data_IF_123195096773
#
_entry.id   IF_123195096773
#
_cell.length_a   1.000
_cell.length_b   1.000
_cell.length_c   1.000
_cell.angle_alpha   90.00
_cell.angle_beta   90.00
_cell.angle_gamma   90.00
#
_symmetry.space_group_name_H-M   'P 1'
#
loop_
_entity.id
_entity.type
_entity.pdbx_description
1 polymer ?
#
# COMPACT_ATOMS: atom_id res chain seq x y z
N UNK A 1 59.45 33.35 42.99
CA UNK A 1 58.93 32.68 41.90
C UNK A 1 58.05 31.68 42.50
N UNK A 2 56.97 31.89 42.67
CA UNK A 2 55.96 31.08 43.68
C UNK A 2 54.93 31.03 43.71
N UNK A 3 53.95 31.85 42.19
CA UNK A 3 51.92 32.17 42.67
C UNK A 3 51.18 31.06 43.25
N UNK A 4 50.45 30.64 43.85
CA UNK A 4 49.65 29.64 43.85
C UNK A 4 48.36 30.08 43.48
N UNK A 5 48.43 29.26 42.24
CA UNK A 5 47.21 29.14 41.23
C UNK A 5 45.95 28.82 41.64
N UNK A 6 45.21 29.60 42.74
CA UNK A 6 43.91 28.90 42.76
C UNK A 6 42.81 28.82 41.64
N UNK A 7 42.42 27.01 41.93
CA UNK A 7 41.50 26.31 40.47
C UNK A 7 40.28 26.91 40.83
N UNK A 8 39.61 27.74 40.70
CA UNK A 8 38.10 27.66 41.34
C UNK A 8 37.24 26.68 40.07
N UNK A 9 36.94 25.71 40.90
CA UNK A 9 36.22 24.76 40.02
C UNK A 9 34.18 25.14 40.32
N UNK A 10 33.87 25.74 38.99
CA UNK A 10 32.51 26.03 39.07
C UNK A 10 31.78 24.82 38.45
N UNK A 11 31.02 24.30 39.53
CA UNK A 11 30.06 23.66 39.30
C UNK A 11 28.83 24.24 38.81
N UNK A 12 28.35 24.02 37.74
CA UNK A 12 27.12 24.64 36.57
C UNK A 12 26.65 23.40 37.30
N UNK A 13 25.53 23.19 38.13
CA UNK A 13 24.10 23.41 38.50
C UNK A 13 23.23 23.32 37.39
N UNK A 14 22.49 22.32 36.49
CA UNK A 14 21.43 22.63 35.25
C UNK A 14 20.40 22.37 36.73
N UNK A 15 19.61 23.04 37.09
CA UNK A 15 18.39 23.25 37.21
C UNK A 15 17.49 23.54 35.99
N UNK A 16 16.40 21.81 35.19
CA UNK A 16 16.20 22.02 34.63
C UNK A 16 14.88 22.47 35.26
N UNK A 17 14.25 24.84 34.80
CA UNK A 17 12.53 24.24 35.15
C UNK A 17 12.09 23.97 34.28
N UNK A 18 11.29 22.83 34.38
CA UNK A 18 9.80 22.73 33.73
C UNK A 18 9.05 23.80 33.27
N UNK A 19 9.11 24.84 32.31
CA UNK A 19 8.09 26.29 32.72
C UNK A 19 7.39 25.24 31.59
N UNK A 20 5.77 25.41 32.11
CA UNK A 20 4.32 24.97 31.44
C UNK A 20 4.00 26.00 30.64
N UNK A 21 5.00 26.16 29.40
CA UNK A 21 4.12 27.40 28.18
C UNK A 21 2.97 26.91 27.53
N UNK A 22 2.11 28.15 28.13
CA UNK A 22 1.02 28.72 27.33
C UNK A 22 0.70 27.08 26.42
N UNK A 23 -0.77 26.62 26.86
CA UNK A 23 -1.63 26.64 26.11
C UNK A 23 -2.17 27.81 24.64
N UNK A 24 -2.37 27.48 23.41
CA UNK A 24 -2.60 27.87 22.30
C UNK A 24 -1.43 28.11 21.58
N UNK A 25 -0.85 26.92 21.32
CA UNK A 25 -0.99 26.61 19.81
C UNK A 25 -1.65 25.32 19.07
N UNK A 26 -2.74 25.76 18.70
CA UNK A 26 -3.15 24.95 17.74
C UNK A 26 -2.15 23.97 16.82
N UNK A 27 -1.27 22.92 17.29
CA UNK A 27 -0.85 22.19 16.96
C UNK A 27 -1.96 20.80 16.62
N UNK A 28 -2.38 20.85 15.42
CA UNK A 28 -3.32 19.96 14.90
C UNK A 28 -3.05 18.99 14.29
N UNK A 29 -2.55 18.38 15.40
CA UNK A 29 -1.82 16.84 15.36
C UNK A 29 -2.59 16.17 14.49
N UNK A 30 -2.56 15.91 13.52
CA UNK A 30 -3.12 15.09 12.68
C UNK A 30 -4.09 13.84 13.35
N UNK A 31 -5.57 13.43 13.91
CA UNK A 31 -5.85 12.44 14.25
C UNK A 31 -5.37 11.83 12.97
N UNK A 32 -4.89 10.23 13.38
CA UNK A 32 -4.40 9.60 12.23
C UNK A 32 -6.03 8.85 11.82
N UNK A 33 -5.87 8.92 10.10
CA UNK A 33 -7.20 8.60 9.90
C UNK A 33 -7.29 7.40 9.41
N UNK A 34 -7.17 6.37 10.11
CA UNK A 34 -7.37 4.59 9.78
C UNK A 34 -7.88 4.51 11.31
N UNK A 35 -8.34 4.90 12.08
CA UNK A 35 -8.57 4.92 13.57
C UNK A 35 -10.08 4.93 13.44
N UNK A 36 -10.38 5.81 12.67
CA UNK A 36 -11.59 5.96 12.52
C UNK A 36 -12.64 4.76 12.06
N UNK A 37 -11.54 3.72 11.35
CA UNK A 37 -12.00 2.11 10.69
C UNK A 37 -11.56 1.41 11.17
N UNK A 38 -10.32 0.95 12.07
CA UNK A 38 -9.43 0.28 12.91
C UNK A 38 -9.70 0.69 14.38
N UNK A 39 -10.36 -0.41 15.09
CA UNK A 39 -10.60 0.01 16.69
C UNK A 39 -9.22 -0.44 17.10
N UNK A 40 -8.53 0.10 18.45
CA UNK A 40 -7.69 -0.43 19.11
C UNK A 40 -8.06 -1.64 19.71
N UNK A 41 -7.03 -2.80 20.28
CA UNK A 41 -7.43 -3.81 20.63
C UNK A 41 -8.31 -4.66 19.80
N UNK A 42 -8.07 -4.61 18.60
CA UNK A 42 -8.93 -5.21 18.23
C UNK A 42 -8.30 -6.27 16.98
N UNK A 43 -8.62 -7.79 16.47
CA UNK A 43 -8.38 -7.95 15.25
C UNK A 43 -9.42 -7.99 14.08
N UNK A 44 -8.72 -7.81 12.98
CA UNK A 44 -9.71 -7.86 11.73
C UNK A 44 -8.69 -8.93 10.99
N UNK A 45 -9.89 -10.25 10.46
CA UNK A 45 -9.75 -11.46 9.75
C UNK A 45 -9.78 -10.97 8.32
N UNK A 46 -9.38 -10.97 7.35
CA UNK A 46 -9.58 -10.80 5.72
C UNK A 46 -9.65 -12.33 5.00
N UNK A 47 -10.05 -12.50 3.66
CA UNK A 47 -9.24 -13.83 2.88
C UNK A 47 -8.99 -12.36 1.66
N UNK A 48 -7.21 -12.49 1.39
CA UNK A 48 -6.92 -11.74 0.43
C UNK A 48 -7.01 -12.41 -0.85
N UNK A 49 -7.11 -12.26 -1.78
CA UNK A 49 -6.68 -12.53 -3.58
C UNK A 49 -6.24 -11.36 -3.94
N UNK A 50 -5.51 -11.93 -4.96
CA UNK A 50 -4.70 -11.11 -6.00
C UNK A 50 -4.54 -12.11 -7.40
N UNK A 51 -4.88 -11.54 -8.75
CA UNK A 51 -4.34 -12.83 -9.67
C UNK A 51 -3.65 -11.37 -10.53
N UNK A 52 -2.83 -11.75 -11.35
CA UNK A 52 -2.15 -10.86 -12.48
C UNK A 52 -2.58 -11.43 -13.61
N UNK A 53 -2.44 -11.08 -14.93
CA UNK A 53 -2.90 -11.62 -16.04
C UNK A 53 -2.66 -10.71 -17.15
N UNK A 54 -1.94 -11.11 -18.03
CA UNK A 54 -1.10 -10.74 -19.23
C UNK A 54 -2.16 -11.64 -20.55
N UNK A 55 -2.52 -10.63 -21.31
CA UNK A 55 -3.58 -10.88 -22.78
C UNK A 55 -3.45 -9.83 -23.85
N UNK A 56 -4.00 -10.26 -24.70
CA UNK A 56 -3.53 -9.46 -25.96
C UNK A 56 -5.82 -9.05 -26.21
N UNK A 57 -6.19 -8.08 -25.89
CA UNK A 57 -7.87 -7.91 -25.87
C UNK A 57 -8.29 -7.62 -27.49
N UNK A 58 -8.76 -8.74 -27.48
CA UNK A 58 -9.71 -8.83 -29.22
C UNK A 58 -9.44 -9.82 -30.15
N UNK A 59 -8.14 -10.49 -29.35
CA UNK A 59 -7.73 -11.64 -30.34
C UNK A 59 -6.90 -12.92 -29.75
N UNK A 60 -7.22 -12.98 -29.01
CA UNK A 60 -6.52 -13.91 -27.92
C UNK A 60 -7.40 -14.33 -26.77
N UNK A 61 -8.34 -15.33 -26.30
CA UNK A 61 -8.37 -15.30 -24.94
C UNK A 61 -7.27 -16.02 -23.81
N UNK A 62 -5.75 -15.78 -24.59
CA UNK A 62 -4.60 -16.77 -23.97
C UNK A 62 -4.13 -15.64 -22.94
N UNK A 63 -4.14 -15.55 -21.42
CA UNK A 63 -4.18 -15.33 -20.30
C UNK A 63 -3.36 -16.23 -19.66
N UNK A 64 -2.03 -15.28 -19.22
CA UNK A 64 -0.48 -16.08 -17.98
C UNK A 64 -1.21 -14.98 -17.00
N UNK A 65 -0.72 -15.58 -15.57
CA UNK A 65 -0.02 -15.12 -14.80
C UNK A 65 -0.48 -15.84 -13.19
N UNK A 66 0.71 -15.08 -12.43
CA UNK A 66 0.17 -15.67 -11.14
C UNK A 66 -1.08 -15.36 -10.28
N UNK A 67 -1.79 -16.26 -9.51
CA UNK A 67 -2.49 -15.70 -8.14
C UNK A 67 -2.16 -15.98 -7.23
N UNK A 68 -2.47 -15.30 -6.17
CA UNK A 68 -2.39 -15.33 -4.64
C UNK A 68 -3.31 -15.49 -3.73
N UNK A 69 -3.59 -16.29 -3.15
CA UNK A 69 -4.67 -16.33 -1.95
C UNK A 69 -4.27 -16.19 -0.61
N UNK A 70 -4.21 -15.73 0.49
CA UNK A 70 -3.83 -15.23 1.76
C UNK A 70 -5.03 -15.04 2.91
N UNK A 71 -4.93 -15.71 4.20
CA UNK A 71 -5.52 -15.16 5.02
C UNK A 71 -5.19 -14.03 5.53
N UNK A 72 -5.46 -12.79 6.02
CA UNK A 72 -4.87 -11.69 6.17
C UNK A 72 -5.32 -11.32 7.76
N UNK A 73 -4.61 -11.56 8.78
CA UNK A 73 -4.93 -10.84 9.99
C UNK A 73 -4.21 -9.35 10.46
N UNK A 74 -5.13 -8.43 10.48
CA UNK A 74 -4.37 -7.13 10.54
C UNK A 74 -4.95 -6.81 12.10
N UNK A 75 -3.74 -6.75 13.39
CA UNK A 75 -3.97 -6.14 15.07
C UNK A 75 -3.90 -4.85 15.02
N UNK A 76 -4.60 -4.32 15.99
CA UNK A 76 -4.42 -3.11 16.47
C UNK A 76 -4.01 -3.16 17.80
N UNK A 77 -2.65 -3.59 18.16
CA UNK A 77 -1.76 -3.36 19.39
C UNK A 77 -2.50 -1.39 20.20
N UNK A 78 -1.98 -0.53 19.42
CA UNK A 78 -2.50 0.47 20.06
C UNK A 78 -3.17 1.17 18.79
N UNK A 79 -3.43 2.58 18.93
CA UNK A 79 -4.03 3.48 17.56
C UNK A 79 -2.74 3.68 16.72
N UNK A 80 -3.19 3.43 15.57
CA UNK A 80 -2.39 3.87 14.48
C UNK A 80 -0.91 3.08 14.62
N UNK A 81 -0.78 1.67 15.43
CA UNK A 81 0.20 0.71 15.11
C UNK A 81 -0.51 -0.55 15.18
N UNK A 82 0.08 -1.09 13.81
CA UNK A 82 -0.51 -2.41 13.51
C UNK A 82 0.53 -3.25 13.30
N UNK A 83 -0.17 -4.39 13.72
CA UNK A 83 0.69 -6.11 13.07
C UNK A 83 -0.37 -6.30 12.55
N UNK A 84 0.05 -6.79 11.45
CA UNK A 84 -0.28 -7.42 9.83
C UNK A 84 0.40 -9.08 9.81
N UNK A 85 -0.24 -10.04 10.15
CA UNK A 85 -0.08 -11.68 10.14
C UNK A 85 -0.62 -11.90 8.51
N UNK A 86 0.24 -12.72 7.83
CA UNK A 86 -0.75 -13.24 6.93
C UNK A 86 -0.60 -15.16 7.00
N UNK A 87 -1.14 -15.72 7.13
CA UNK A 87 -1.21 -17.46 6.64
C UNK A 87 -2.23 -18.13 6.10
N UNK A 88 -1.91 -19.29 5.57
CA UNK A 88 -2.96 -20.06 4.28
C UNK A 88 -2.50 -19.60 3.55
N UNK A 89 -1.35 -18.81 2.91
CA UNK A 89 -0.98 -18.54 1.50
C UNK A 89 -0.88 -19.65 0.97
N UNK A 90 -1.37 -19.44 -0.28
CA UNK A 90 -1.35 -20.27 -1.73
C UNK A 90 -0.76 -19.06 -2.98
N UNK A 91 0.14 -20.18 -3.45
CA UNK A 91 0.94 -19.53 -4.79
C UNK A 91 0.30 -20.12 -6.17
N UNK A 92 -0.67 -19.83 -7.09
CA UNK A 92 -0.74 -20.72 -7.92
C UNK A 92 -0.69 -20.16 -9.87
N UNK A 93 -0.66 -20.49 -10.38
CA UNK A 93 -0.30 -19.86 -11.87
C UNK A 93 -1.23 -20.41 -12.75
N UNK A 94 -1.32 -19.62 -13.80
CA UNK A 94 -2.31 -20.78 -15.05
C UNK A 94 -1.42 -21.49 -15.56
N UNK A 95 -2.08 -22.98 -15.76
CA UNK A 95 -1.86 -23.97 -16.49
C UNK A 95 -2.35 -24.29 -17.94
N UNK A 96 -3.57 -23.93 -17.80
CA UNK A 96 -4.32 -24.55 -19.03
C UNK A 96 -5.82 -23.08 -19.25
N UNK A 97 -6.13 -22.95 -20.17
CA UNK A 97 -7.39 -22.47 -20.63
C UNK A 97 -8.55 -23.53 -20.82
N UNK A 98 -9.70 -23.18 -20.33
CA UNK A 98 -10.72 -24.19 -20.19
C UNK A 98 -11.13 -24.10 -21.71
N UNK A 99 -12.39 -25.33 -22.64
CA UNK A 99 -13.44 -24.97 -23.05
C UNK A 99 -14.47 -23.89 -23.33
N UNK A 100 -14.26 -23.13 -22.11
CA UNK A 100 -14.97 -21.55 -22.13
C UNK A 100 -14.33 -20.47 -21.86
N UNK A 101 -13.06 -20.54 -22.15
CA UNK A 101 -11.91 -19.44 -21.72
C UNK A 101 -11.44 -19.07 -20.65
N UNK A 102 -11.52 -19.53 -19.61
CA UNK A 102 -11.21 -19.50 -18.46
C UNK A 102 -10.31 -19.88 -17.79
N UNK A 103 -9.13 -19.46 -16.97
CA UNK A 103 -7.71 -19.75 -16.74
C UNK A 103 -7.64 -21.03 -15.91
N UNK A 104 -7.39 -21.91 -16.12
CA UNK A 104 -7.05 -23.15 -15.00
C UNK A 104 -5.96 -22.72 -13.99
N UNK A 105 -5.74 -22.44 -13.01
CA UNK A 105 -5.18 -22.37 -11.82
C UNK A 105 -4.51 -23.61 -11.27
N UNK A 106 -3.12 -24.27 -11.32
CA UNK A 106 -2.16 -24.48 -10.81
C UNK A 106 -1.24 -24.36 -9.48
N UNK A 107 -0.93 -25.40 -8.87
CA UNK A 107 0.23 -24.82 -7.83
C UNK A 107 1.51 -24.44 -8.31
N UNK A 108 2.19 -23.41 -8.25
CA UNK A 108 3.29 -22.96 -8.92
C UNK A 108 4.42 -23.83 -8.33
N UNK A 109 5.61 -23.62 -8.97
CA UNK A 109 7.19 -24.28 -8.67
C UNK A 109 7.08 -23.38 -7.52
N UNK A 110 7.72 -23.58 -6.51
CA UNK A 110 8.29 -22.94 -4.89
C UNK A 110 7.04 -22.22 -4.26
N UNK A 111 5.60 -22.97 -4.39
CA UNK A 111 4.73 -22.63 -3.74
C UNK A 111 4.74 -22.51 -1.91
N UNK A 112 5.06 -23.66 -1.32
CA UNK A 112 5.43 -24.00 -0.03
C UNK A 112 6.42 -23.07 0.21
N UNK A 113 7.60 -22.56 -0.39
CA UNK A 113 8.68 -21.81 0.01
C UNK A 113 8.20 -20.37 -0.25
N UNK A 114 7.23 -19.93 -1.33
CA UNK A 114 6.09 -18.80 -0.88
C UNK A 114 6.08 -18.59 0.28
N UNK A 115 4.84 -19.71 0.54
CA UNK A 115 3.65 -19.86 1.97
C UNK A 115 5.03 -19.64 3.21
N UNK A 116 5.77 -20.33 3.05
CA UNK A 116 6.53 -20.49 4.33
C UNK A 116 7.33 -18.42 4.59
N UNK A 117 7.41 -18.35 3.51
CA UNK A 117 8.15 -16.85 3.58
C UNK A 117 7.10 -15.75 3.74
N UNK A 118 6.04 -16.20 3.19
CA UNK A 118 4.82 -15.38 3.76
C UNK A 118 4.27 -15.21 4.79
N UNK A 119 4.27 -16.47 5.90
CA UNK A 119 4.12 -16.71 6.89
C UNK A 119 5.05 -16.33 8.21
N UNK A 120 6.04 -16.53 7.71
CA UNK A 120 7.56 -16.40 8.47
C UNK A 120 7.25 -15.18 9.67
N UNK A 121 7.46 -13.91 9.26
CA UNK A 121 7.51 -12.60 9.90
C UNK A 121 6.27 -11.82 9.64
N UNK A 122 5.98 -11.41 10.93
CA UNK A 122 4.85 -10.06 10.66
C UNK A 122 5.43 -8.95 10.44
N UNK A 123 4.44 -8.34 9.71
CA UNK A 123 4.62 -6.87 9.41
C UNK A 123 4.48 -5.84 10.43
N UNK A 124 5.15 -5.18 11.11
CA UNK A 124 5.08 -3.76 11.86
C UNK A 124 4.92 -2.68 11.01
N UNK A 125 3.43 -1.66 10.98
CA UNK A 125 3.23 -0.80 10.69
C UNK A 125 2.69 0.01 12.06
N UNK A 126 3.55 1.76 11.61
CA UNK A 126 2.78 2.78 11.96
C UNK A 126 2.34 3.92 10.76
N UNK A 127 1.37 4.55 11.81
CA UNK A 127 1.21 5.73 10.67
C UNK A 127 1.96 7.45 11.48
N UNK A 128 2.08 8.23 10.44
CA UNK A 128 2.81 9.31 11.23
C UNK A 128 2.20 10.42 10.52
N UNK A 129 2.03 11.44 11.21
CA UNK A 129 1.13 12.68 10.39
C UNK A 129 2.06 13.24 9.75
N UNK A 130 3.46 13.39 9.28
CA UNK A 130 3.99 13.77 8.18
C UNK A 130 4.30 12.48 6.90
N UNK A 131 4.69 11.70 7.46
CA UNK A 131 5.64 10.38 6.61
C UNK A 131 4.14 9.84 6.30
N UNK A 132 2.95 9.87 6.64
CA UNK A 132 2.09 8.90 6.58
C UNK A 132 2.65 7.54 6.82
N UNK A 133 2.10 6.10 6.13
CA UNK A 133 2.65 4.66 6.24
C UNK A 133 4.20 4.42 6.50
N UNK A 134 4.47 3.94 7.82
CA UNK A 134 5.51 3.52 7.41
C UNK A 134 5.71 2.06 7.94
N UNK A 135 6.38 1.14 7.57
CA UNK A 135 6.57 -0.19 7.57
C UNK A 135 7.70 -0.77 8.08
N UNK A 136 8.03 -1.52 8.93
CA UNK A 136 9.16 -2.13 9.81
C UNK A 136 9.27 -3.56 9.70
N UNK A 137 9.59 -4.41 8.39
CA UNK A 137 10.03 -5.27 8.12
C UNK A 137 11.04 -5.84 8.55
N UNK A 138 11.05 -7.53 8.94
CA UNK A 138 12.44 -7.84 9.39
C UNK A 138 13.75 -7.57 8.52
N UNK A 139 14.77 -7.84 8.99
CA UNK A 139 15.87 -7.75 8.11
C UNK A 139 16.20 -9.12 6.93
N UNK A 140 15.24 -9.94 7.40
CA UNK A 140 15.33 -11.14 6.36
C UNK A 140 14.70 -11.35 5.48
N UNK A 141 13.33 -10.59 5.48
CA UNK A 141 12.14 -10.83 4.75
C UNK A 141 12.74 -10.28 3.20
N UNK A 142 12.22 -10.81 1.85
CA UNK A 142 12.50 -10.76 0.72
C UNK A 142 11.39 -9.61 0.16
N UNK A 143 12.47 -8.94 -0.72
CA UNK A 143 11.44 -7.54 -1.08
C UNK A 143 10.33 -8.26 -1.64
N UNK A 144 10.57 -9.26 -2.30
CA UNK A 144 9.53 -9.76 -3.13
C UNK A 144 8.02 -10.31 -2.24
N UNK A 145 8.23 -10.75 -0.84
CA UNK A 145 7.35 -10.78 0.03
C UNK A 145 6.85 -9.42 0.96
N UNK A 146 7.64 -9.22 0.85
CA UNK A 146 7.54 -7.32 1.36
C UNK A 146 6.40 -6.87 0.71
N UNK A 147 6.75 -6.66 -0.80
CA UNK A 147 5.86 -5.85 -2.06
C UNK A 147 4.60 -6.52 -1.69
N UNK A 148 4.41 -7.64 -1.79
CA UNK A 148 3.04 -8.17 -1.69
C UNK A 148 2.25 -8.09 -0.55
N UNK A 149 3.21 -7.47 0.96
CA UNK A 149 2.66 -7.21 2.28
C UNK A 149 2.62 -5.54 1.82
N UNK A 150 2.90 -5.03 1.22
CA UNK A 150 2.43 -3.67 0.75
C UNK A 150 1.19 -3.80 -0.26
N UNK A 151 1.34 -4.43 -0.73
CA UNK A 151 -0.10 -4.35 -1.59
C UNK A 151 -1.12 -4.67 -0.74
N UNK A 152 -1.51 -5.55 0.06
CA UNK A 152 -1.96 -5.76 1.23
C UNK A 152 -2.56 -4.96 1.89
N UNK A 153 -1.71 -3.92 2.47
CA UNK A 153 -1.50 -2.85 3.02
C UNK A 153 -2.61 -1.64 2.13
N UNK A 154 -1.87 -1.41 1.15
CA UNK A 154 -2.40 -0.23 0.17
C UNK A 154 -3.60 -0.80 -0.62
N UNK A 155 -4.69 -1.64 -0.09
CA UNK A 155 -5.81 -1.71 0.15
C UNK A 155 -6.44 -1.76 1.13
N UNK A 156 -5.94 -2.03 2.83
CA UNK A 156 -6.19 -1.65 3.50
C UNK A 156 -6.44 -0.18 3.79
N UNK A 157 -5.47 0.70 3.15
CA UNK A 157 -5.65 1.92 3.76
C UNK A 157 -6.76 2.58 2.78
N UNK A 158 -7.42 2.78 3.54
CA UNK A 158 -9.07 3.84 2.96
C UNK A 158 -9.09 4.41 4.55
N UNK A 159 -8.87 5.86 4.18
CA UNK A 159 -9.38 6.81 5.25
C UNK A 159 -10.74 7.16 5.19
N UNK A 160 -10.89 7.88 6.52
CA UNK A 160 -12.09 9.19 6.51
C UNK A 160 -12.04 10.12 6.10
N UNK A 161 -13.44 9.91 4.62
CA UNK A 161 -13.15 11.18 3.53
C UNK A 161 -13.17 12.51 4.42
N UNK A 162 -14.41 12.38 5.70
CA UNK A 162 -14.15 14.34 6.26
C UNK A 162 -12.89 14.44 6.65
N UNK A 163 -11.79 13.75 6.53
CA UNK A 163 -10.13 14.30 7.19
C UNK A 163 -9.49 13.72 6.20
N UNK A 164 -9.67 13.56 4.63
CA UNK A 164 -8.62 13.60 3.69
C UNK A 164 -9.07 14.46 2.37
N UNK A 165 -7.22 14.24 2.07
CA UNK A 165 -7.08 15.26 0.89
C UNK A 165 -7.27 14.36 -0.02
N UNK A 166 -7.01 14.80 -1.64
CA UNK A 166 -7.28 13.92 -2.52
C UNK A 166 -6.06 12.77 -3.00
N UNK A 167 -5.08 13.19 -2.40
CA UNK A 167 -3.99 12.85 -2.22
C UNK A 167 -3.37 11.62 -1.45
N UNK A 168 -2.96 10.37 -1.57
CA UNK A 168 -3.27 8.77 -0.92
C UNK A 168 -1.31 8.24 -0.93
N UNK A 169 -1.57 7.36 -0.34
CA UNK A 169 0.08 6.78 -0.10
C UNK A 169 -0.80 5.84 -0.70
N UNK A 170 -0.22 4.62 -1.70
CA UNK A 170 -0.21 3.31 -2.28
C UNK A 170 1.06 3.26 -2.65
N UNK A 171 0.97 1.47 -3.29
CA UNK A 171 2.30 0.62 -3.73
C UNK A 171 2.98 1.67 -4.84
N UNK A 172 2.59 2.64 -5.04
CA UNK A 172 2.86 3.13 -6.30
C UNK A 172 3.23 4.59 -5.61
N UNK A 173 3.59 5.11 -4.53
CA UNK A 173 3.82 6.22 -4.38
C UNK A 173 2.46 7.08 -3.78
N UNK A 174 2.73 8.10 -3.83
CA UNK A 174 1.57 9.65 -2.98
C UNK A 174 0.78 9.85 -4.75
N UNK A 175 -0.21 9.28 -4.73
CA UNK A 175 -1.39 9.12 -5.85
C UNK A 175 -2.48 10.17 -5.55
N UNK A 176 -2.93 10.85 -6.69
CA UNK A 176 -3.58 11.88 -7.07
C UNK A 176 -5.14 10.54 -7.03
N UNK A 177 -6.32 10.85 -6.09
CA UNK A 177 -7.47 9.74 -6.13
C UNK A 177 -8.19 10.60 -6.13
N UNK A 178 -9.69 10.34 -7.28
CA UNK A 178 -10.71 10.40 -7.38
C UNK A 178 -11.16 9.90 -6.68
N UNK A 179 -12.28 10.38 -5.81
CA UNK A 179 -13.24 9.59 -5.19
C UNK A 179 -14.93 9.87 -5.20
N UNK A 180 -15.70 8.75 -5.59
CA UNK A 180 -17.18 8.71 -5.78
C UNK A 180 -17.72 7.99 -4.67
N UNK A 181 -18.87 8.36 -4.21
CA UNK A 181 -20.26 7.76 -3.07
C UNK A 181 -20.65 7.55 -4.07
N UNK A 182 -20.97 5.78 -3.88
CA UNK A 182 -22.28 4.98 -4.94
C UNK A 182 -23.43 5.02 -3.46
N UNK A 183 -22.94 4.71 -2.25
CA UNK A 183 -23.95 5.20 -1.55
C UNK A 183 -23.78 5.20 -0.37
N UNK A 184 -25.25 5.96 0.49
CA UNK A 184 -24.26 6.68 1.62
C UNK A 184 -25.71 6.09 2.87
N UNK A 185 -25.34 5.77 4.32
CA UNK A 185 -26.42 5.53 5.46
C UNK A 185 -25.71 6.78 6.33
N UNK A 186 -25.45 6.07 7.38
CA UNK A 186 -24.97 6.95 8.68
C UNK A 186 -23.34 7.33 8.12
N UNK A 187 -22.77 6.27 7.36
CA UNK A 187 -21.71 6.71 6.80
C UNK A 187 -21.58 6.37 5.23
N UNK A 188 -20.92 6.97 4.50
CA UNK A 188 -20.21 6.60 3.55
C UNK A 188 -19.84 4.57 3.34
N UNK A 189 -20.89 3.82 2.73
CA UNK A 189 -20.98 2.26 2.69
C UNK A 189 -20.59 1.52 1.41
N UNK A 190 -20.94 2.51 0.23
CA UNK A 190 -19.94 2.00 -0.54
C UNK A 190 -19.30 3.48 -1.83
N UNK A 191 -18.18 2.59 -1.91
CA UNK A 191 -16.98 3.94 -1.88
C UNK A 191 -16.08 3.75 -3.11
N UNK A 192 -15.92 4.18 -4.76
CA UNK A 192 -15.00 4.28 -5.45
C UNK A 192 -14.12 4.96 -5.83
N UNK A 193 -12.52 4.46 -5.77
CA UNK A 193 -11.32 5.71 -5.86
C UNK A 193 -11.02 4.81 -7.16
N UNK A 194 -10.75 6.06 -7.48
CA UNK A 194 -10.23 5.89 -9.34
C UNK A 194 -8.87 7.01 -9.02
N UNK A 195 -7.59 6.19 -9.95
CA UNK A 195 -6.36 6.78 -9.94
C UNK A 195 -5.54 6.60 -11.61
N UNK A 196 -5.46 7.60 -11.79
CA UNK A 196 -4.40 7.55 -12.97
C UNK A 196 -2.99 7.24 -12.47
N UNK A 197 -2.75 6.22 -12.69
CA UNK A 197 -1.08 5.84 -11.55
C UNK A 197 0.20 6.56 -12.13
N UNK A 198 -0.29 7.07 -13.49
CA UNK A 198 1.10 8.39 -14.25
C UNK A 198 0.92 9.20 -13.41
N UNK A 199 0.10 9.91 -12.83
CA UNK A 199 0.09 10.89 -11.88
C UNK A 199 0.85 10.79 -10.32
N UNK A 200 0.90 9.72 -9.97
CA UNK A 200 1.68 8.67 -8.49
C UNK A 200 3.39 9.50 -8.94
N UNK A 201 4.10 10.15 -7.64
CA UNK A 201 5.27 10.42 -7.73
C UNK A 201 6.64 9.31 -7.52
N UNK A 202 5.90 8.08 -7.15
CA UNK A 202 6.80 7.03 -7.11
C UNK A 202 6.09 5.85 -8.32
N UNK A 203 5.47 6.25 -9.09
CA UNK A 203 5.18 5.42 -10.36
C UNK A 203 6.37 5.27 -11.62
N UNK A 204 7.11 4.63 -11.34
CA UNK A 204 8.37 3.98 -11.79
C UNK A 204 8.20 2.76 -13.67
N UNK A 205 7.86 3.65 -14.57
CA UNK A 205 7.68 2.54 -15.55
C UNK A 205 8.83 2.25 -15.89
N UNK A 206 9.00 0.82 -15.64
CA UNK A 206 10.00 -0.04 -16.14
C UNK A 206 11.41 0.10 -16.79
N UNK A 207 12.00 0.67 -16.82
CA UNK A 207 13.22 0.99 -18.13
C UNK A 207 14.21 -0.36 -17.72
N UNK A 208 13.92 -1.12 -18.63
CA UNK A 208 14.99 -2.20 -18.81
C UNK A 208 16.13 -1.62 -19.59
N UNK A 209 17.35 -1.93 -19.20
CA UNK A 209 18.44 -1.30 -19.44
C UNK A 209 19.10 -2.17 -21.28
N UNK A 210 18.28 -3.20 -21.07
CA UNK A 210 18.58 -4.45 -22.02
C UNK A 210 17.61 -3.83 -23.26
N UNK A 211 16.41 -2.94 -22.75
CA UNK A 211 15.46 -2.25 -23.69
C UNK A 211 16.26 -1.99 -24.94
N UNK A 212 16.07 -2.28 -26.72
CA UNK A 212 16.96 -1.33 -27.83
C UNK A 212 16.10 -0.17 -27.18
N UNK A 213 15.34 0.37 -26.60
CA UNK A 213 14.36 1.99 -26.12
C UNK A 213 15.57 2.17 -25.26
N UNK A 214 16.58 1.58 -24.68
CA UNK A 214 17.18 2.51 -23.78
C UNK A 214 18.72 3.27 -24.70
N UNK A 215 18.79 2.65 -25.93
CA UNK A 215 19.87 3.48 -26.82
C UNK A 215 19.28 4.99 -27.02
N UNK A 216 18.06 4.87 -27.21
CA UNK A 216 17.74 6.05 -28.03
C UNK A 216 16.58 7.09 -26.60
N UNK A 217 17.12 7.52 -25.71
CA UNK A 217 16.92 8.07 -24.42
C UNK A 217 15.64 9.26 -24.60
N UNK A 218 16.00 10.21 -25.72
CA UNK A 218 14.90 10.79 -26.05
C UNK A 218 13.68 10.10 -26.92
N UNK A 219 13.51 9.11 -26.94
CA UNK A 219 12.42 8.56 -27.24
C UNK A 219 11.71 7.74 -25.89
N UNK A 220 12.31 7.90 -24.67
CA UNK A 220 11.38 7.37 -23.44
C UNK A 220 10.34 7.76 -22.93
N UNK A 221 10.31 9.33 -23.46
CA UNK A 221 9.31 10.24 -22.47
C UNK A 221 7.62 9.71 -23.52
N UNK A 222 8.31 9.95 -25.21
CA UNK A 222 7.45 9.99 -25.85
C UNK A 222 6.44 8.28 -26.07
N UNK A 223 7.46 7.09 -25.73
CA UNK A 223 7.15 5.97 -25.97
C UNK A 223 6.34 5.91 -24.26
N UNK A 224 6.65 5.72 -23.63
CA UNK A 224 5.80 6.07 -22.24
C UNK A 224 4.68 6.58 -21.82
N UNK A 225 4.48 7.31 -23.13
CA UNK A 225 2.95 7.55 -23.13
C UNK A 225 2.15 7.03 -23.87
N UNK A 226 2.73 6.09 -24.59
CA UNK A 226 1.72 4.89 -25.15
C UNK A 226 1.33 3.83 -24.32
N UNK A 227 1.35 3.72 -23.23
CA UNK A 227 1.00 3.19 -21.76
C UNK A 227 0.01 3.78 -20.91
N UNK A 228 -1.37 3.00 -21.37
CA UNK A 228 -2.54 3.76 -20.00
C UNK A 228 -1.93 2.97 -18.79
N UNK A 229 -2.23 3.89 -17.35
CA UNK A 229 -2.11 2.68 -16.53
C UNK A 229 -3.12 3.42 -15.54
N UNK A 230 -4.53 2.39 -14.95
CA UNK A 230 -5.10 3.06 -14.30
C UNK A 230 -5.82 2.17 -13.01
N UNK A 231 -5.94 2.43 -12.11
CA UNK A 231 -6.25 1.82 -10.83
C UNK A 231 -8.36 2.41 -10.36
N UNK A 232 -8.70 1.37 -10.34
CA UNK A 232 -10.20 1.23 -9.85
C UNK A 232 -10.03 0.54 -8.90
N UNK A 233 -10.98 1.11 -7.69
CA UNK A 233 -11.30 0.57 -6.41
C UNK A 233 -12.26 0.50 -5.75
N UNK A 234 -13.47 -0.66 -5.50
CA UNK A 234 -14.60 -0.70 -5.25
C UNK A 234 -14.33 -0.67 -3.46
N UNK A 235 -15.06 -0.24 -2.82
CA UNK A 235 -14.88 -0.68 -1.08
C UNK A 235 -16.31 -0.63 -0.47
N UNK A 236 -16.33 -1.11 0.38
CA UNK A 236 -17.44 -1.99 1.23
C UNK A 236 -17.56 -1.39 2.54
N UNK A 237 -18.31 -0.67 3.62
CA UNK A 237 -17.82 -0.36 5.09
C UNK A 237 -18.84 -1.41 5.50
N UNK A 238 -18.93 -1.45 6.62
CA UNK A 238 -20.31 -1.63 7.71
C UNK A 238 -21.07 -0.27 8.18
N UNK A 239 -21.91 -0.22 8.32
CA UNK A 239 -22.98 1.41 8.54
C UNK A 239 -22.63 1.50 9.88
N UNK A 240 -22.89 0.59 10.94
CA UNK A 240 -22.76 0.28 12.38
C UNK A 240 -21.49 0.35 12.86
N UNK A 241 -20.43 -0.82 12.51
CA UNK A 241 -19.31 -0.66 13.12
C UNK A 241 -17.86 -0.21 12.34
N UNK A 242 -18.46 0.73 11.42
CA UNK A 242 -17.81 1.38 10.32
C UNK A 242 -16.58 0.94 9.87
N UNK A 243 -16.09 -0.24 9.91
CA UNK A 243 -14.36 -0.95 9.54
C UNK A 243 -15.24 -1.36 8.12
N UNK A 244 -14.27 -1.68 7.39
CA UNK A 244 -14.34 -2.08 5.69
C UNK A 244 -14.61 -3.59 5.94
N UNK A 245 -15.95 -4.48 4.75
CA UNK A 245 -15.69 -5.67 4.88
C UNK A 245 -15.75 -5.98 3.46
N UNK A 246 -15.22 -5.17 2.48
CA UNK A 246 -14.91 -5.87 1.40
C UNK A 246 -13.92 -4.48 0.52
N UNK A 247 -13.82 -4.80 -0.72
CA UNK A 247 -12.47 -4.36 -1.43
C UNK A 247 -12.00 -4.82 -2.55
N UNK A 248 -12.42 -4.73 -3.67
CA UNK A 248 -12.30 -5.24 -5.21
C UNK A 248 -11.64 -4.11 -5.96
N UNK A 249 -10.13 -4.29 -6.12
CA UNK A 249 -9.49 -3.35 -7.13
C UNK A 249 -9.02 -4.08 -8.05
N UNK A 250 -9.18 -3.42 -9.39
CA UNK A 250 -8.68 -3.44 -10.86
C UNK A 250 -7.86 -2.40 -11.04
N UNK A 251 -6.48 -2.67 -11.35
CA UNK A 251 -5.28 -2.57 -12.12
C UNK A 251 -5.24 -2.49 -13.59
N UNK A 252 -5.15 -1.68 -14.26
CA UNK A 252 -4.80 -2.13 -15.87
C UNK A 252 -3.69 -1.12 -16.43
N UNK A 253 -2.95 -1.76 -16.93
CA UNK A 253 -1.69 -1.28 -18.07
C UNK A 253 -1.77 -1.49 -19.61
N UNK A 254 -2.39 -0.38 -20.39
CA UNK A 254 -3.13 -0.47 -21.61
C UNK A 254 -2.03 -0.27 -22.61
N UNK A 255 -1.08 -1.16 -23.26
CA UNK A 255 -0.31 -0.38 -24.49
C UNK A 255 -1.06 -0.06 -25.74
N UNK A 256 -0.39 1.72 -25.78
CA UNK A 256 -1.80 1.85 -27.44
C UNK A 256 -0.60 2.27 -28.36
N UNK A 257 0.02 1.33 -28.88
CA UNK A 257 0.71 1.68 -29.84
C UNK A 257 0.41 2.64 -30.88
N UNK A 258 -1.01 2.96 -31.26
CA UNK A 258 -1.07 4.01 -32.06
C UNK A 258 -2.53 4.57 -31.92
N UNK A 259 -2.42 5.95 -31.52
CA UNK A 259 -3.70 6.64 -31.09
C UNK A 259 -4.58 6.11 -32.63
N UNK A 260 -5.81 5.55 -31.42
CA UNK A 260 -6.94 6.11 -32.19
C UNK A 260 -7.68 6.85 -31.64
N UNK A 261 -7.78 8.40 -32.80
CA UNK A 261 -8.67 9.16 -32.95
C UNK A 261 -10.06 8.22 -32.67
#
# INVERSE_FOLDING_TARGET
>A
MGDPKIWLLLLLSTNVFAQKGSENADEQMSSCPLSARFKTFKKYVYQYTTESKNGVTGTSKLSNGPKVTCQVELEVPQECSFVLHTANCALSEVSVIDPQGEPVYRQAAGADAFQAAMEKNPLKITWEPVVGIRLYPEPDEPVNILNIKRGIISALNVPVMEESNDIMNTVHGLCKTDYTVNSRKDIDTDVTLTRDLSQCDQFRRMKLPSSPLALLPSLHGPLSKLISSTQDCNYQFDNRRKHMTNAVCTEKHIFLPFSHE
#
